data_IF_886660927126
#
_entry.id   IF_886660927126
#
_cell.length_a   1.000
_cell.length_b   1.000
_cell.length_c   1.000
_cell.angle_alpha   90.00
_cell.angle_beta   90.00
_cell.angle_gamma   90.00
#
_symmetry.space_group_name_H-M   'P 1'
#
loop_
_entity.id
_entity.type
_entity.pdbx_description
1 polymer ?
#
# COMPACT_ATOMS: atom_id res chain seq x y z
N UNK A 1 14.23 18.47 -1.15
CA UNK A 1 12.59 18.35 -1.06
C UNK A 1 12.03 17.09 0.11
N UNK A 2 11.26 16.94 0.66
CA UNK A 2 10.96 16.35 1.86
C UNK A 2 9.75 15.33 1.70
N UNK A 3 9.36 13.81 1.50
CA UNK A 3 8.62 13.10 1.23
C UNK A 3 7.79 13.70 2.15
N UNK A 4 5.79 13.38 1.58
CA UNK A 4 4.90 13.55 2.36
C UNK A 4 5.05 12.49 3.28
N UNK A 5 4.56 12.04 4.85
CA UNK A 5 4.58 11.29 5.71
C UNK A 5 3.13 10.91 5.39
N UNK A 6 2.38 11.27 5.29
CA UNK A 6 0.77 10.80 6.13
C UNK A 6 -0.20 11.45 4.78
N UNK A 7 -1.07 10.55 4.41
CA UNK A 7 -2.38 10.99 3.38
C UNK A 7 -3.18 11.90 3.47
N UNK A 8 -3.38 13.12 2.30
CA UNK A 8 -4.40 14.20 2.33
C UNK A 8 -5.65 13.81 3.62
N UNK A 9 -5.60 14.69 4.74
CA UNK A 9 -6.85 14.50 5.54
C UNK A 9 -8.08 14.42 5.07
N UNK A 10 -8.34 15.00 3.60
CA UNK A 10 -9.68 15.04 3.14
C UNK A 10 -9.92 13.77 2.00
N UNK A 11 -9.18 12.75 1.97
CA UNK A 11 -9.87 11.37 1.16
C UNK A 11 -10.90 11.48 1.20
N UNK A 12 -12.06 11.90 1.30
CA UNK A 12 -13.32 11.82 1.06
C UNK A 12 -13.58 11.13 -0.22
N UNK A 13 -13.73 10.41 -0.94
CA UNK A 13 -14.02 10.33 -2.50
C UNK A 13 -15.95 10.26 -2.13
N UNK A 14 -16.22 11.34 -2.80
CA UNK A 14 -17.89 11.25 -2.95
C UNK A 14 -18.06 10.54 -3.89
N UNK A 15 -17.97 9.63 -4.84
CA UNK A 15 -18.25 8.67 -5.97
C UNK A 15 -19.65 7.80 -4.65
N UNK A 16 -20.57 7.89 -5.99
CA UNK A 16 -21.57 6.63 -5.37
C UNK A 16 -21.75 5.64 -6.53
N UNK A 17 -21.68 4.22 -6.25
CA UNK A 17 -21.67 3.62 -7.27
C UNK A 17 -23.17 3.10 -7.40
N UNK A 18 -23.82 2.88 -8.58
CA UNK A 18 -24.85 2.57 -8.51
C UNK A 18 -25.22 1.06 -9.45
N UNK A 19 -25.56 0.23 -8.73
CA UNK A 19 -26.02 -1.55 -8.64
C UNK A 19 -27.69 -1.78 -9.29
N UNK A 20 -27.73 -1.83 -10.66
CA UNK A 20 -28.78 -2.23 -10.98
C UNK A 20 -29.25 -3.55 -10.78
N UNK A 21 -30.17 -4.65 -10.52
CA UNK A 21 -30.27 -6.15 -10.68
C UNK A 21 -31.21 -6.41 -11.27
N UNK A 22 -31.57 -7.03 -12.13
CA UNK A 22 -32.80 -7.76 -12.90
C UNK A 22 -32.95 -8.83 -13.08
N UNK A 23 -34.02 -9.84 -12.59
CA UNK A 23 -34.02 -11.57 -13.38
C UNK A 23 -33.60 -11.49 -14.77
N UNK A 24 -32.98 -12.24 -14.90
CA UNK A 24 -32.69 -12.50 -16.79
C UNK A 24 -33.71 -13.76 -16.64
N UNK A 25 -33.98 -13.98 -18.10
CA UNK A 25 -34.79 -14.90 -18.44
C UNK A 25 -33.94 -16.46 -18.41
N UNK A 26 -34.23 -17.19 -18.10
CA UNK A 26 -34.05 -18.99 -18.13
C UNK A 26 -32.80 -19.04 -19.70
N UNK A 27 -31.73 -19.50 -19.48
CA UNK A 27 -30.54 -19.46 -20.65
C UNK A 27 -30.21 -17.92 -21.51
N UNK A 28 -30.28 -16.98 -20.69
CA UNK A 28 -29.98 -15.44 -21.62
C UNK A 28 -28.44 -16.22 -21.48
N UNK A 29 -28.09 -15.22 -22.42
CA UNK A 29 -26.59 -15.34 -22.88
C UNK A 29 -26.13 -13.51 -22.59
N UNK A 30 -25.11 -13.27 -22.73
CA UNK A 30 -24.72 -11.61 -22.87
C UNK A 30 -25.19 -10.80 -24.39
N UNK A 31 -25.40 -11.71 -25.23
CA UNK A 31 -26.03 -10.80 -26.26
C UNK A 31 -27.49 -9.99 -26.02
N UNK A 32 -27.95 -11.02 -25.36
CA UNK A 32 -29.26 -10.63 -24.52
C UNK A 32 -29.58 -9.50 -23.46
N UNK A 33 -28.41 -9.19 -22.48
CA UNK A 33 -28.23 -8.54 -22.26
C UNK A 33 -28.10 -7.00 -22.71
N UNK A 34 -29.41 -6.07 -22.48
CA UNK A 34 -29.32 -4.71 -22.72
C UNK A 34 -29.61 -3.85 -22.34
N UNK A 35 -29.29 -2.41 -22.32
CA UNK A 35 -29.66 -1.49 -21.16
C UNK A 35 -31.28 -1.18 -21.24
N UNK A 36 -31.91 -1.60 -21.53
CA UNK A 36 -33.33 -1.51 -21.93
C UNK A 36 -33.87 -2.79 -20.43
N UNK A 37 -33.52 -3.59 -20.23
CA UNK A 37 -33.64 -4.37 -19.33
C UNK A 37 -33.81 -3.64 -17.86
N UNK A 38 -32.82 -2.63 -17.43
CA UNK A 38 -32.62 -1.90 -16.59
C UNK A 38 -33.81 -0.31 -16.37
N UNK A 39 -34.32 -0.66 -17.10
CA UNK A 39 -35.57 0.47 -17.41
C UNK A 39 -36.26 0.23 -16.09
N UNK A 40 -37.37 1.16 -15.61
CA UNK A 40 -38.08 1.00 -14.27
C UNK A 40 -39.21 1.61 -15.56
N UNK A 41 -40.36 0.25 -15.60
CA UNK A 41 -41.63 -0.03 -16.10
C UNK A 41 -42.61 -0.40 -15.35
N UNK A 42 -43.90 -0.10 -15.23
CA UNK A 42 -44.75 -0.84 -14.28
C UNK A 42 -45.05 -2.56 -14.17
N UNK A 43 -44.13 -3.13 -15.24
CA UNK A 43 -44.28 -4.81 -15.65
C UNK A 43 -43.01 -4.99 -14.90
N UNK A 44 -41.75 -4.51 -15.06
CA UNK A 44 -40.62 -4.88 -14.55
C UNK A 44 -40.09 -4.72 -13.58
N UNK A 45 -39.34 -5.72 -12.59
CA UNK A 45 -38.89 -5.79 -11.31
C UNK A 45 -37.05 -4.78 -11.62
N UNK A 46 -36.88 -4.02 -11.01
CA UNK A 46 -35.19 -3.55 -11.24
C UNK A 46 -35.21 -2.92 -9.63
N UNK A 47 -34.15 -3.53 -9.56
CA UNK A 47 -33.53 -3.56 -7.80
C UNK A 47 -32.25 -2.62 -7.97
N UNK A 48 -32.85 -1.49 -7.18
CA UNK A 48 -31.31 -0.43 -6.96
C UNK A 48 -30.34 -0.58 -6.00
N UNK A 49 -29.43 -0.44 -5.91
CA UNK A 49 -28.37 -0.10 -4.54
C UNK A 49 -27.44 0.37 -4.78
N UNK A 50 -27.09 1.39 -3.87
CA UNK A 50 -26.04 2.74 -4.37
C UNK A 50 -25.38 2.03 -3.26
N UNK A 51 -23.90 2.42 -3.15
CA UNK A 51 -22.83 2.05 -2.46
C UNK A 51 -22.05 2.84 -2.65
N UNK A 52 -21.72 3.40 -1.55
CA UNK A 52 -20.42 4.71 -1.23
C UNK A 52 -19.26 4.12 -1.31
N UNK A 53 -18.15 5.14 -2.01
CA UNK A 53 -16.78 4.88 -1.47
C UNK A 53 -16.49 5.45 -0.54
N UNK A 54 -15.55 4.17 0.39
CA UNK A 54 -14.92 5.04 1.43
C UNK A 54 -13.40 4.40 1.38
N UNK A 55 -12.16 5.76 1.59
CA UNK A 55 -10.77 5.26 1.32
C UNK A 55 -10.87 4.87 2.94
N UNK A 56 -9.84 3.50 2.96
CA UNK A 56 -9.30 3.02 4.08
C UNK A 56 -7.76 2.71 3.79
N UNK A 57 -7.00 4.06 4.67
CA UNK A 57 -5.51 4.18 4.86
C UNK A 57 -5.00 2.76 5.24
N UNK A 58 -3.60 2.32 4.58
CA UNK A 58 -3.11 0.84 4.92
C UNK A 58 -2.66 1.20 5.92
N UNK A 59 -2.70 0.16 6.76
CA UNK A 59 -1.91 -0.36 8.36
C UNK A 59 -0.43 0.00 7.67
N UNK A 60 0.48 0.81 8.89
CA UNK A 60 2.18 0.82 8.49
C UNK A 60 2.44 -0.54 8.43
N UNK A 61 3.70 -0.90 7.52
CA UNK A 61 4.30 -2.05 8.04
C UNK A 61 4.90 -2.16 9.41
N UNK A 62 4.76 -3.60 9.88
CA UNK A 62 5.78 -3.72 11.47
C UNK A 62 7.03 -3.25 11.48
N UNK A 63 7.41 -2.15 12.53
CA UNK A 63 8.92 -2.23 12.37
C UNK A 63 9.64 -3.21 11.79
N UNK A 64 10.24 -3.51 11.09
CA UNK A 64 11.19 -4.08 10.87
C UNK A 64 12.43 -4.02 12.00
N UNK A 65 12.96 -5.42 12.64
CA UNK A 65 13.66 -4.29 13.81
C UNK A 65 14.92 -3.94 13.33
N UNK A 66 15.61 -2.92 13.61
CA UNK A 66 17.23 -2.71 12.87
C UNK A 66 17.68 -3.52 13.64
N UNK A 67 18.30 -4.28 13.31
CA UNK A 67 19.64 -5.26 13.82
C UNK A 67 20.49 -3.85 14.24
N UNK A 68 20.85 -3.76 15.22
CA UNK A 68 21.88 -2.95 15.89
C UNK A 68 22.96 -3.51 15.67
N UNK A 69 24.13 -3.37 14.72
CA UNK A 69 25.70 -3.56 14.40
C UNK A 69 26.43 -2.70 15.43
N UNK A 70 26.42 -3.02 16.63
CA UNK A 70 27.24 -2.88 17.43
C UNK A 70 28.03 -4.28 17.62
N UNK A 71 29.25 -4.48 16.79
CA UNK A 71 30.21 -5.40 17.45
C UNK A 71 31.30 -5.74 16.33
N UNK A 72 32.08 -4.98 16.62
CA UNK A 72 33.42 -4.83 15.95
C UNK A 72 34.50 -4.25 15.74
N UNK A 73 34.86 -3.45 17.20
CA UNK A 73 35.99 -2.33 17.23
C UNK A 73 37.35 -3.49 16.76
N UNK A 74 38.25 -2.95 15.80
CA UNK A 74 39.18 -3.71 15.77
C UNK A 74 40.27 -3.70 16.79
N UNK A 75 40.44 -4.32 17.89
CA UNK A 75 42.12 -4.26 19.03
C UNK A 75 42.97 -4.45 18.05
N UNK A 76 43.88 -3.36 18.05
CA UNK A 76 45.03 -3.17 17.23
C UNK A 76 45.67 -4.65 18.44
N UNK A 77 46.40 -5.08 17.19
CA UNK A 77 47.57 -6.23 17.47
C UNK A 77 49.40 -5.65 17.49
N UNK A 78 49.37 -5.14 18.72
CA UNK A 78 50.94 -5.09 18.86
C UNK A 78 51.65 -5.98 18.54
N UNK A 79 52.82 -6.34 17.67
CA UNK A 79 53.80 -7.20 17.75
C UNK A 79 55.16 -6.04 17.82
N UNK A 80 55.78 -6.91 19.01
CA UNK A 80 56.64 -6.36 19.56
C UNK A 80 58.05 -7.17 18.63
N UNK A 81 58.80 -6.74 18.33
CA UNK A 81 60.30 -6.88 17.81
C UNK A 81 61.10 -6.00 17.27
N UNK A 82 62.02 -5.60 18.33
CA UNK A 82 63.03 -5.17 18.57
C UNK A 82 64.07 -4.43 17.15
N UNK A 83 64.96 -3.30 17.29
CA UNK A 83 66.35 -3.52 17.78
C UNK A 83 67.07 -2.28 15.87
N UNK A 84 67.61 -0.97 16.62
CA UNK A 84 68.69 -0.08 16.13
C UNK A 84 67.94 0.46 14.56
N UNK A 85 68.31 1.84 14.59
CA UNK A 85 69.75 2.41 14.86
C UNK A 85 69.33 3.63 14.99
N UNK A 86 69.81 4.71 16.12
CA UNK A 86 70.83 5.85 15.83
C UNK A 86 70.08 7.48 16.29
N UNK A 87 70.06 7.63 17.52
CA UNK A 87 70.39 9.02 17.43
C UNK A 87 71.40 10.23 17.26
N UNK A 88 71.71 11.06 17.02
CA UNK A 88 71.22 12.00 18.22
C UNK A 88 70.70 14.12 17.79
N UNK A 89 70.56 14.43 19.22
CA UNK A 89 71.17 15.85 19.50
C UNK A 89 70.59 17.03 18.82
N UNK A 90 69.48 17.49 18.66
CA UNK A 90 70.30 19.32 19.89
C UNK A 90 68.54 19.50 20.80
#
# INVERSE_FOLDING_TARGET
MQAQKEAPPDMQCKDKFLVLSVIAASGATMKDITSEMFNKEPNKVVDELKLRVVYVPGSPPSPVPEETEEGSSPRHPDPMMNLSKKTPLR
#
